data_IF_756563098223
#
_entry.id   IF_756563098223
#
_cell.length_a   1.000
_cell.length_b   1.000
_cell.length_c   1.000
_cell.angle_alpha   90.00
_cell.angle_beta   90.00
_cell.angle_gamma   90.00
#
_symmetry.space_group_name_H-M   'P 1'
#
loop_
_entity.id
_entity.type
_entity.pdbx_description
1 polymer ?
#
# COMPACT_ATOMS: atom_id res chain seq x y z
N UNK A 1 49.64 30.58 -6.14
CA UNK A 1 49.97 29.95 -4.88
C UNK A 1 49.80 28.80 -4.72
N UNK A 2 50.91 27.48 -4.60
CA UNK A 2 51.20 26.45 -5.05
C UNK A 2 50.70 25.18 -4.44
N UNK A 3 50.17 24.04 -5.05
CA UNK A 3 49.33 23.15 -4.70
C UNK A 3 49.99 21.92 -4.48
N UNK A 4 51.16 22.16 -3.52
CA UNK A 4 52.53 21.48 -3.48
C UNK A 4 52.88 21.62 -1.78
N UNK A 5 52.10 21.05 -0.85
CA UNK A 5 51.98 21.36 0.83
C UNK A 5 51.39 20.80 1.75
N UNK A 6 50.54 19.27 0.58
CA UNK A 6 49.85 19.04 2.20
C UNK A 6 49.99 17.11 2.17
N UNK A 7 51.19 16.89 2.24
CA UNK A 7 51.59 15.88 2.41
C UNK A 7 52.79 15.50 2.94
N UNK A 8 52.79 15.10 4.30
CA UNK A 8 53.88 14.96 4.86
C UNK A 8 53.67 14.86 6.67
N UNK A 9 53.27 14.07 7.31
CA UNK A 9 53.56 13.56 8.85
C UNK A 9 52.81 12.88 9.16
N UNK A 10 52.92 11.85 9.81
CA UNK A 10 52.35 11.30 10.83
C UNK A 10 52.54 9.46 10.55
N UNK A 11 53.65 9.29 10.11
CA UNK A 11 53.86 8.03 10.44
C UNK A 11 54.90 7.97 12.46
N UNK A 12 54.67 6.63 12.65
CA UNK A 12 54.71 6.24 14.11
C UNK A 12 54.41 6.05 15.54
N UNK A 13 53.86 5.25 16.12
CA UNK A 13 54.20 4.21 17.12
C UNK A 13 52.80 3.32 17.72
N UNK A 14 52.57 2.06 17.42
CA UNK A 14 53.85 0.86 18.16
C UNK A 14 53.36 0.80 19.61
N UNK A 15 53.09 -0.96 19.05
CA UNK A 15 53.47 -1.99 20.17
C UNK A 15 52.09 -2.31 20.60
N UNK A 16 52.19 -3.63 20.17
CA UNK A 16 52.29 -5.06 20.53
C UNK A 16 51.83 -5.15 22.37
N UNK A 17 50.38 -6.41 22.33
CA UNK A 17 49.87 -6.88 23.50
C UNK A 17 49.51 -8.19 23.31
N UNK A 18 50.12 -9.60 22.89
CA UNK A 18 49.36 -10.63 22.78
C UNK A 18 49.22 -11.59 24.12
N UNK A 19 47.96 -11.51 24.42
CA UNK A 19 47.48 -12.78 25.26
C UNK A 19 46.17 -13.98 25.38
N UNK A 20 46.62 -14.71 25.16
CA UNK A 20 45.72 -15.64 25.59
C UNK A 20 44.79 -16.63 24.99
N UNK A 21 44.51 -17.42 24.28
CA UNK A 21 43.42 -18.54 24.03
C UNK A 21 42.75 -18.85 25.46
N UNK A 22 41.69 -18.70 25.29
CA UNK A 22 40.51 -19.98 25.92
C UNK A 22 39.94 -20.79 25.42
N UNK A 23 39.72 -21.66 25.19
CA UNK A 23 38.92 -22.33 24.25
C UNK A 23 37.92 -22.80 25.00
N UNK A 24 36.71 -21.82 24.92
CA UNK A 24 35.99 -22.91 25.71
C UNK A 24 34.40 -23.79 24.64
N UNK A 25 34.11 -24.87 25.38
CA UNK A 25 33.27 -25.56 24.02
C UNK A 25 32.13 -24.74 24.03
N UNK A 26 31.62 -25.32 22.92
CA UNK A 26 30.42 -24.94 22.34
C UNK A 26 28.81 -25.39 23.17
N UNK A 27 28.42 -24.14 23.63
CA UNK A 27 26.69 -24.71 24.06
C UNK A 27 26.23 -24.55 22.86
N UNK A 28 25.52 -25.06 22.08
CA UNK A 28 24.35 -24.71 20.64
C UNK A 28 23.46 -24.49 21.26
N UNK A 29 23.43 -22.86 21.93
CA UNK A 29 22.51 -22.32 22.21
C UNK A 29 21.16 -22.15 21.68
N UNK A 30 20.10 -22.42 21.26
CA UNK A 30 18.52 -22.58 21.14
C UNK A 30 18.65 -21.20 20.33
N UNK A 31 18.52 -20.47 19.32
CA UNK A 31 18.52 -19.18 18.76
C UNK A 31 17.20 -19.01 19.21
N UNK A 32 17.65 -18.09 20.57
CA UNK A 32 16.08 -17.28 20.75
C UNK A 32 15.52 -16.32 19.91
N UNK A 33 14.56 -16.17 19.71
CA UNK A 33 13.78 -15.14 18.72
C UNK A 33 14.54 -13.92 18.82
N UNK A 34 15.35 -13.34 18.01
CA UNK A 34 15.72 -12.47 18.10
C UNK A 34 14.73 -10.99 17.91
N UNK A 35 14.80 -10.31 19.03
CA UNK A 35 13.81 -9.08 18.98
C UNK A 35 13.50 -8.75 17.48
N UNK A 36 12.13 -8.13 17.24
CA UNK A 36 11.90 -7.24 16.03
C UNK A 36 12.48 -6.48 15.05
N UNK A 37 12.76 -6.14 14.33
CA UNK A 37 13.24 -4.64 13.96
C UNK A 37 12.31 -3.24 14.43
N UNK A 38 13.01 -2.55 14.55
CA UNK A 38 12.35 -1.04 14.84
C UNK A 38 11.25 -0.91 13.76
N UNK A 39 10.02 -0.41 13.43
CA UNK A 39 8.66 -0.19 13.02
C UNK A 39 9.26 1.34 12.33
N UNK A 40 8.98 0.95 10.80
CA UNK A 40 9.12 2.28 9.64
C UNK A 40 8.44 3.69 10.32
N UNK A 41 8.60 4.73 10.07
CA UNK A 41 7.89 6.02 10.38
C UNK A 41 6.86 5.86 9.92
N UNK A 42 6.13 5.34 8.66
CA UNK A 42 5.48 5.09 7.99
C UNK A 42 4.50 3.60 7.92
N UNK A 43 3.73 3.69 8.09
CA UNK A 43 2.95 2.37 7.95
C UNK A 43 2.51 1.79 6.81
N UNK A 44 3.61 1.08 6.28
CA UNK A 44 3.52 0.41 5.09
C UNK A 44 2.78 -1.20 5.03
N UNK A 45 2.14 -1.55 3.92
CA UNK A 45 1.03 -2.64 4.10
C UNK A 45 1.62 -3.74 2.70
N UNK A 46 2.01 -4.74 3.48
CA UNK A 46 2.37 -5.95 2.61
C UNK A 46 1.52 -6.40 2.25
N UNK A 47 2.09 -7.08 0.40
CA UNK A 47 1.04 -8.32 0.28
C UNK A 47 0.88 -9.67 0.32
N UNK A 48 -0.31 -10.19 0.23
CA UNK A 48 0.51 -11.73 0.03
C UNK A 48 1.52 -12.12 -1.46
N UNK A 49 2.36 -13.37 -0.98
CA UNK A 49 3.17 -13.79 -1.66
C UNK A 49 4.31 -12.70 -1.82
N UNK A 50 4.85 -11.84 -1.24
CA UNK A 50 5.74 -11.09 -1.28
C UNK A 50 7.16 -11.26 -0.67
N UNK A 51 6.80 -12.31 0.72
CA UNK A 51 7.89 -13.00 1.73
C UNK A 51 7.69 -14.37 1.08
N UNK A 52 7.40 -14.97 0.35
CA UNK A 52 6.78 -16.16 -0.46
C UNK A 52 7.71 -17.05 -0.23
N UNK A 53 9.25 -16.63 -0.58
CA UNK A 53 10.61 -17.60 -0.05
C UNK A 53 11.34 -17.32 0.84
N UNK A 54 11.05 -16.55 1.96
CA UNK A 54 11.76 -16.10 2.97
C UNK A 54 10.58 -17.31 4.41
N UNK A 55 9.57 -16.91 4.04
CA UNK A 55 8.34 -17.01 4.83
C UNK A 55 7.82 -18.21 4.74
N UNK A 56 7.57 -18.91 3.15
CA UNK A 56 6.62 -19.62 3.20
C UNK A 56 5.47 -19.30 2.32
N UNK A 57 4.39 -20.41 1.98
CA UNK A 57 3.18 -19.99 1.04
C UNK A 57 1.76 -19.48 1.95
N UNK A 58 2.12 -19.52 2.76
CA UNK A 58 1.07 -19.33 4.40
C UNK A 58 0.94 -17.91 4.36
N UNK A 59 -0.39 -17.26 3.78
CA UNK A 59 -0.16 -15.22 4.31
C UNK A 59 0.48 -15.10 5.71
N UNK A 60 -0.10 -15.66 6.71
CA UNK A 60 0.12 -15.65 7.81
C UNK A 60 1.67 -15.44 8.81
N UNK A 61 2.26 -16.44 7.95
CA UNK A 61 3.46 -16.83 8.10
C UNK A 61 4.25 -15.68 7.67
N UNK A 62 4.03 -15.23 6.44
CA UNK A 62 4.65 -13.81 5.84
C UNK A 62 4.12 -12.32 6.80
N UNK A 63 2.75 -12.75 7.12
CA UNK A 63 2.77 -11.56 8.10
C UNK A 63 3.37 -11.45 9.22
N UNK A 64 3.94 -12.68 9.65
CA UNK A 64 5.02 -12.79 10.97
C UNK A 64 6.38 -12.59 10.79
N UNK A 65 6.33 -12.69 9.28
CA UNK A 65 7.74 -12.71 8.99
C UNK A 65 8.07 -10.62 8.92
N UNK A 66 6.92 -10.50 8.23
CA UNK A 66 6.82 -8.51 8.08
C UNK A 66 6.73 -7.98 9.24
N UNK A 67 6.04 -8.65 10.06
CA UNK A 67 6.35 -7.84 11.57
C UNK A 67 7.52 -8.03 12.04
N UNK A 68 8.33 -8.99 12.22
CA UNK A 68 9.70 -9.40 12.62
C UNK A 68 10.61 -8.40 12.05
N UNK A 69 10.27 -7.49 10.44
CA UNK A 69 11.00 -6.75 9.97
C UNK A 69 10.62 -5.46 9.83
N UNK A 70 10.09 -5.18 11.18
CA UNK A 70 9.54 -3.74 11.26
C UNK A 70 7.65 -3.42 10.65
N UNK A 71 7.02 -4.00 9.45
CA UNK A 71 5.96 -3.74 9.01
C UNK A 71 4.87 -3.83 10.16
N UNK A 72 3.80 -3.20 9.75
CA UNK A 72 2.72 -2.82 10.63
C UNK A 72 1.28 -3.05 9.98
N UNK A 73 1.18 -3.26 8.81
CA UNK A 73 0.25 -3.77 7.63
C UNK A 73 0.33 -4.30 6.88
N UNK A 74 -1.06 -4.71 6.59
CA UNK A 74 -0.89 -5.66 5.43
C UNK A 74 -2.01 -4.95 4.20
N UNK A 75 -2.28 -5.10 3.03
CA UNK A 75 -3.36 -5.07 1.90
C UNK A 75 -3.30 -6.27 1.55
N UNK A 76 -4.85 -6.57 0.89
CA UNK A 76 -5.20 -7.78 0.33
C UNK A 76 -6.38 -7.79 -0.63
N UNK A 77 -5.56 -7.34 -2.14
CA UNK A 77 -6.82 -6.94 -3.06
C UNK A 77 -8.07 -8.94 -3.44
N UNK A 78 -7.27 -9.59 -2.65
CA UNK A 78 -7.96 -10.85 -2.96
C UNK A 78 -9.14 -11.12 -1.50
N UNK A 79 -8.87 -10.11 -0.68
CA UNK A 79 -9.62 -10.69 0.51
C UNK A 79 -11.35 -11.15 0.56
N UNK A 80 -11.89 -10.30 -0.34
CA UNK A 80 -13.59 -10.80 -0.17
C UNK A 80 -13.45 -12.23 -0.90
N UNK A 81 -12.27 -12.73 -1.97
CA UNK A 81 -12.50 -14.14 -2.63
C UNK A 81 -11.89 -15.24 -1.67
N UNK A 82 -10.95 -14.74 -0.23
CA UNK A 82 -10.73 -16.14 0.55
C UNK A 82 -12.02 -16.27 1.25
N UNK A 83 -12.08 -17.73 1.60
CA UNK A 83 -12.97 -18.12 2.48
C UNK A 83 -13.32 -17.72 3.57
N UNK A 84 -14.43 -17.56 4.55
CA UNK A 84 -14.49 -16.48 5.63
C UNK A 84 -14.12 -17.42 6.77
N UNK A 85 -13.19 -18.71 6.50
CA UNK A 85 -12.19 -19.36 7.76
C UNK A 85 -11.02 -18.42 7.70
N UNK A 86 -10.57 -18.15 6.44
CA UNK A 86 -8.85 -17.66 5.51
C UNK A 86 -8.91 -16.47 6.52
N UNK A 87 -10.14 -15.71 5.98
CA UNK A 87 -10.65 -13.73 6.53
C UNK A 87 -10.27 -13.83 7.63
N UNK A 88 -10.85 -15.03 8.57
CA UNK A 88 -10.55 -14.52 9.90
C UNK A 88 -9.47 -14.81 10.70
N UNK A 89 -8.59 -16.00 9.83
CA UNK A 89 -7.67 -16.49 10.63
C UNK A 89 -6.71 -15.11 9.88
N UNK A 90 -6.78 -14.64 9.21
CA UNK A 90 -5.56 -13.47 8.97
C UNK A 90 -5.74 -12.64 9.46
N UNK A 91 -7.76 -12.08 10.12
CA UNK A 91 -7.60 -11.18 11.38
C UNK A 91 -7.39 -11.26 12.16
N UNK A 92 -7.53 -12.90 12.62
CA UNK A 92 -6.90 -12.62 13.94
C UNK A 92 -5.24 -12.60 14.37
N UNK A 93 -4.65 -13.00 12.97
CA UNK A 93 -3.47 -12.80 13.15
C UNK A 93 -2.84 -11.47 13.78
N UNK A 94 -3.44 -10.47 12.43
CA UNK A 94 -3.15 -9.12 12.42
C UNK A 94 -3.64 -8.25 13.91
N UNK A 95 -4.23 -8.81 14.84
CA UNK A 95 -4.83 -8.57 15.92
C UNK A 95 -4.08 -8.95 16.97
N UNK A 96 -3.55 -10.16 17.03
CA UNK A 96 -2.38 -10.62 17.61
C UNK A 96 -1.14 -10.07 17.45
N UNK A 97 -0.98 -9.54 16.67
CA UNK A 97 0.72 -8.47 16.37
C UNK A 97 0.22 -7.25 16.35
N UNK A 98 -0.71 -6.67 16.39
CA UNK A 98 -1.07 -5.63 16.77
C UNK A 98 -0.89 -4.48 15.41
N UNK A 99 -1.47 -5.21 14.05
CA UNK A 99 -0.96 -4.85 12.80
C UNK A 99 -2.61 -4.79 12.76
N UNK A 100 -2.40 -3.56 11.30
CA UNK A 100 -3.20 -3.25 10.46
C UNK A 100 -3.93 -3.95 9.35
N UNK A 101 -5.35 -3.87 8.87
CA UNK A 101 -5.58 -4.38 7.52
C UNK A 101 -5.64 -2.86 6.75
N UNK A 102 -4.76 -2.83 5.65
CA UNK A 102 -5.48 -2.27 4.62
C UNK A 102 -6.67 -2.09 3.96
N UNK A 103 -6.36 -2.16 2.45
CA UNK A 103 -7.89 -1.89 1.48
C UNK A 103 -7.52 -3.44 1.23
N UNK A 104 -8.63 -3.75 0.54
CA UNK A 104 -9.42 -4.79 0.16
C UNK A 104 -10.35 -4.75 -1.25
N UNK A 105 -10.22 -5.66 -2.59
CA UNK A 105 -11.01 -4.85 -3.78
C UNK A 105 -12.56 -5.45 -3.28
N UNK A 106 -13.33 -4.14 -3.37
CA UNK A 106 -14.68 -4.28 -3.56
C UNK A 106 -14.75 -5.56 -4.80
N UNK A 107 -15.62 -6.24 -4.76
CA UNK A 107 -15.70 -7.27 -5.71
C UNK A 107 -17.37 -7.14 -5.93
N UNK A 108 -17.03 -6.39 -7.42
CA UNK A 108 -18.13 -6.37 -8.62
C UNK A 108 -18.20 -6.91 -9.85
N UNK A 109 -16.73 -7.93 -10.04
CA UNK A 109 -16.47 -8.36 -10.93
C UNK A 109 -15.39 -7.61 -12.09
N UNK A 110 -14.62 -7.20 -11.56
CA UNK A 110 -13.16 -6.78 -12.20
C UNK A 110 -13.11 -4.98 -12.38
N UNK A 111 -12.12 -4.49 -12.41
CA UNK A 111 -11.94 -3.16 -12.84
C UNK A 111 -12.90 -2.29 -13.71
N UNK A 112 -12.94 -2.99 -15.04
CA UNK A 112 -13.93 -2.75 -15.89
C UNK A 112 -14.84 -2.74 -16.12
N UNK A 113 -15.22 -3.58 -15.63
CA UNK A 113 -16.87 -4.50 -15.68
C UNK A 113 -17.77 -3.76 -15.34
N UNK A 114 -18.85 -4.25 -14.81
CA UNK A 114 -20.40 -4.05 -13.99
C UNK A 114 -19.89 -2.40 -13.67
N UNK A 115 -19.88 -1.64 -14.93
CA UNK A 115 -19.42 0.09 -14.65
C UNK A 115 -20.71 0.74 -13.89
N UNK A 116 -20.38 1.77 -13.07
CA UNK A 116 -21.07 2.64 -12.47
C UNK A 116 -21.32 3.55 -13.48
N UNK A 117 -20.34 3.94 -14.28
CA UNK A 117 -20.84 5.18 -15.40
C UNK A 117 -21.86 5.14 -16.28
N UNK A 118 -22.02 3.82 -16.24
CA UNK A 118 -23.12 3.27 -17.45
C UNK A 118 -24.78 3.95 -17.23
N UNK A 119 -24.91 3.87 -15.61
CA UNK A 119 -26.39 4.10 -15.28
C UNK A 119 -27.15 2.80 -15.31
N UNK A 120 -26.68 1.70 -15.96
CA UNK A 120 -27.53 0.70 -15.63
C UNK A 120 -27.83 0.08 -13.77
N UNK A 121 -29.21 -0.24 -13.82
CA UNK A 121 -29.58 -0.56 -12.34
C UNK A 121 -28.73 -2.31 -11.94
N UNK A 122 -28.81 -2.95 -12.91
CA UNK A 122 -28.32 -4.11 -12.65
C UNK A 122 -26.92 -4.32 -12.19
N UNK A 123 -25.85 -2.96 -12.62
CA UNK A 123 -24.59 -3.07 -12.20
C UNK A 123 -24.68 -2.32 -11.22
N UNK A 124 -25.73 -1.13 -10.78
CA UNK A 124 -25.84 -0.62 -9.45
C UNK A 124 -25.83 -2.01 -8.41
N UNK A 125 -26.79 -2.80 -8.86
CA UNK A 125 -27.54 -3.96 -7.50
C UNK A 125 -26.19 -4.92 -7.40
N UNK A 126 -25.35 -5.03 -8.55
CA UNK A 126 -24.36 -5.64 -8.18
C UNK A 126 -22.93 -5.15 -7.33
N UNK A 127 -23.20 -3.69 -7.12
CA UNK A 127 -22.33 -3.13 -6.84
C UNK A 127 -22.86 -2.87 -4.94
N UNK A 128 -24.10 -2.76 -5.32
CA UNK A 128 -24.41 -2.84 -3.73
C UNK A 128 -24.39 -4.22 -2.80
N UNK A 129 -25.00 -5.05 -3.81
CA UNK A 129 -24.67 -6.45 -3.35
C UNK A 129 -22.90 -6.41 -2.81
N UNK A 130 -22.09 -6.18 -3.37
CA UNK A 130 -20.81 -6.10 -3.34
C UNK A 130 -20.52 -5.30 -1.91
N UNK A 131 -20.88 -4.26 -1.64
CA UNK A 131 -20.73 -3.59 -0.23
C UNK A 131 -21.32 -4.04 0.99
N UNK A 132 -22.24 -4.63 0.46
CA UNK A 132 -22.86 -5.52 1.55
C UNK A 132 -21.83 -6.80 2.34
N UNK A 133 -21.53 -7.66 1.35
CA UNK A 133 -20.41 -8.22 1.41
C UNK A 133 -19.33 -7.98 2.12
N UNK A 134 -18.72 -6.95 1.91
CA UNK A 134 -17.45 -6.02 2.31
C UNK A 134 -17.54 -6.04 3.39
N UNK A 135 -18.84 -5.64 3.87
CA UNK A 135 -19.01 -5.33 5.58
C UNK A 135 -18.96 -6.89 6.46
N UNK A 136 -19.40 -8.05 5.50
CA UNK A 136 -18.94 -9.19 6.58
C UNK A 136 -17.58 -9.32 6.71
N UNK A 137 -16.92 -8.93 5.22
CA UNK A 137 -15.56 -9.18 5.24
C UNK A 137 -14.55 -8.17 5.90
N UNK A 138 -14.94 -6.95 6.36
CA UNK A 138 -14.54 -6.13 7.26
C UNK A 138 -14.47 -6.84 8.30
N UNK A 139 -15.74 -7.17 9.27
CA UNK A 139 -15.71 -8.22 10.18
C UNK A 139 -15.13 -9.01 11.04
N UNK A 140 -14.38 -9.58 9.74
CA UNK A 140 -13.71 -10.89 10.13
C UNK A 140 -11.97 -10.79 9.67
N UNK A 141 -11.84 -9.96 8.70
CA UNK A 141 -10.32 -8.76 9.13
C UNK A 141 -9.95 -7.93 9.73
N UNK A 142 -10.96 -7.16 9.92
CA UNK A 142 -11.08 -5.89 10.55
C UNK A 142 -10.58 -4.93 9.92
N UNK A 143 -10.47 -4.80 8.42
CA UNK A 143 -10.84 -3.92 7.36
C UNK A 143 -11.74 -2.79 7.59
N UNK A 144 -11.29 -1.58 7.27
CA UNK A 144 -12.10 -0.81 7.41
C UNK A 144 -12.10 0.19 6.17
N UNK A 145 -11.01 -0.35 4.89
CA UNK A 145 -11.33 0.39 3.43
C UNK A 145 -10.91 -0.95 2.25
N UNK A 146 -11.96 -0.59 1.54
CA UNK A 146 -12.37 -1.01 0.23
C UNK A 146 -12.10 0.13 -0.78
N UNK A 147 -11.20 -0.48 -1.77
CA UNK A 147 -10.90 -0.30 -3.02
C UNK A 147 -11.99 -0.43 -4.31
N UNK A 148 -12.29 0.91 -4.68
CA UNK A 148 -13.45 0.92 -5.60
C UNK A 148 -13.61 1.27 -6.78
N UNK A 149 -13.55 0.45 -8.25
CA UNK A 149 -13.20 1.27 -9.42
C UNK A 149 -14.25 1.43 -10.06
N UNK A 150 -15.12 2.51 -10.66
CA UNK A 150 -16.44 2.96 -11.16
C UNK A 150 -16.23 1.71 -12.21
N UNK A 151 -15.74 1.40 -13.23
CA UNK A 151 -15.66 0.91 -14.46
C UNK A 151 -15.06 1.39 -15.30
N UNK A 152 -15.37 0.92 -16.72
CA UNK A 152 -15.30 1.42 -17.94
C UNK A 152 -15.97 2.48 -18.48
N UNK A 153 -15.96 3.82 -18.90
CA UNK A 153 -16.37 4.91 -19.70
C UNK A 153 -17.57 4.02 -20.58
N UNK A 154 -18.53 5.17 -20.88
CA UNK A 154 -19.21 3.51 -21.99
C UNK A 154 -19.31 5.40 -22.61
N UNK A 155 -18.74 4.95 -24.33
CA UNK A 155 -18.39 6.28 -25.94
C UNK A 155 -20.07 6.67 -25.85
N UNK A 156 -20.88 6.03 -26.12
CA UNK A 156 -22.38 6.75 -26.15
C UNK A 156 -22.70 8.13 -25.21
N UNK A 157 -22.39 7.48 -23.93
CA UNK A 157 -22.97 8.43 -23.43
C UNK A 157 -21.96 9.76 -22.72
N UNK A 158 -22.80 11.16 -22.70
CA UNK A 158 -22.16 12.33 -22.19
C UNK A 158 -20.86 11.95 -21.02
N UNK A 159 -20.02 12.46 -20.53
CA UNK A 159 -19.29 12.16 -19.89
C UNK A 159 -20.01 13.01 -18.58
N UNK A 160 -20.54 13.89 -18.46
CA UNK A 160 -21.15 14.47 -17.17
C UNK A 160 -22.71 13.83 -17.22
N UNK A 161 -23.33 13.16 -17.48
CA UNK A 161 -23.59 12.19 -17.43
C UNK A 161 -23.36 10.83 -16.39
N UNK A 162 -22.38 10.14 -16.91
CA UNK A 162 -21.40 9.13 -17.01
C UNK A 162 -21.34 9.37 -15.22
N UNK A 163 -20.54 11.16 -15.11
CA UNK A 163 -19.96 11.47 -13.87
C UNK A 163 -21.32 11.41 -12.84
N UNK A 164 -22.51 11.84 -12.82
CA UNK A 164 -24.22 11.75 -12.17
C UNK A 164 -24.00 10.59 -11.91
N UNK A 165 -24.27 9.44 -13.16
CA UNK A 165 -24.70 7.90 -12.45
C UNK A 165 -23.61 7.40 -11.77
N UNK A 166 -22.16 8.06 -11.37
CA UNK A 166 -21.07 7.52 -10.23
C UNK A 166 -21.41 8.21 -8.72
N UNK A 167 -21.51 9.09 -8.88
CA UNK A 167 -21.90 9.71 -7.55
C UNK A 167 -23.02 9.24 -7.22
N UNK A 168 -24.29 9.15 -7.78
CA UNK A 168 -25.40 8.43 -7.04
C UNK A 168 -25.00 7.08 -7.00
N UNK A 169 -24.79 6.19 -7.63
CA UNK A 169 -23.84 4.70 -7.11
C UNK A 169 -23.58 4.99 -5.73
N UNK A 170 -21.97 5.55 -5.61
CA UNK A 170 -21.25 5.97 -5.20
C UNK A 170 -22.28 6.30 -3.39
N UNK A 171 -22.88 7.63 -3.58
CA UNK A 171 -23.68 7.73 -2.23
C UNK A 171 -24.40 6.34 -2.00
N UNK A 172 -25.00 5.57 -2.93
CA UNK A 172 -25.99 4.60 -2.21
C UNK A 172 -24.92 3.27 -1.48
N UNK A 173 -23.65 3.16 -2.03
CA UNK A 173 -22.68 2.29 -1.55
C UNK A 173 -22.16 2.55 -0.19
N UNK A 174 -22.52 4.29 0.02
CA UNK A 174 -21.83 5.06 0.88
C UNK A 174 -22.93 4.76 2.64
N UNK A 175 -24.27 5.16 1.90
CA UNK A 175 -25.38 4.53 2.77
C UNK A 175 -25.15 3.18 4.04
N UNK A 176 -24.69 2.00 3.05
CA UNK A 176 -24.49 1.05 3.08
C UNK A 176 -23.33 0.52 3.93
N UNK A 177 -22.25 1.42 3.82
CA UNK A 177 -20.87 1.20 4.38
C UNK A 177 -20.60 1.88 5.81
N UNK A 178 -21.04 3.44 5.40
CA UNK A 178 -20.88 4.25 6.70
C UNK A 178 -21.41 3.95 8.13
N UNK A 179 -22.56 3.37 8.25
CA UNK A 179 -22.95 2.68 9.68
C UNK A 179 -21.53 1.59 10.01
N UNK A 180 -20.89 1.16 9.22
CA UNK A 180 -19.97 0.02 10.15
C UNK A 180 -18.84 0.83 9.96
N UNK A 181 -18.23 1.93 9.48
CA UNK A 181 -17.02 2.63 9.80
C UNK A 181 -16.08 2.22 8.45
N UNK A 182 -17.33 1.79 7.71
CA UNK A 182 -16.33 1.57 6.38
C UNK A 182 -16.14 2.78 5.16
N UNK A 183 -14.91 2.58 4.39
CA UNK A 183 -14.29 3.90 4.07
C UNK A 183 -14.10 3.32 2.26
N UNK A 184 -15.27 3.33 1.43
CA UNK A 184 -14.69 3.07 0.18
C UNK A 184 -13.57 4.03 -0.34
N UNK A 185 -12.75 3.59 -0.74
CA UNK A 185 -11.12 4.42 -1.47
C UNK A 185 -11.22 4.39 -2.98
N UNK A 186 -11.70 5.30 -3.74
CA UNK A 186 -11.41 5.71 -5.40
C UNK A 186 -10.35 5.65 -5.92
N UNK A 187 -10.12 4.25 -6.73
CA UNK A 187 -9.14 4.09 -7.36
C UNK A 187 -9.11 4.38 -9.07
N UNK A 188 -8.03 5.81 -8.92
CA UNK A 188 -7.92 5.88 -10.22
C UNK A 188 -6.90 5.20 -11.22
N UNK A 189 -6.88 4.79 -12.22
CA UNK A 189 -6.02 3.58 -12.81
C UNK A 189 -5.64 3.70 -14.23
N UNK A 190 -4.20 3.77 -14.28
CA UNK A 190 -3.57 3.82 -15.22
C UNK A 190 -3.50 2.57 -16.24
N UNK A 191 -3.91 1.48 -15.90
CA UNK A 191 -4.00 0.15 -16.35
C UNK A 191 -4.69 -0.01 -17.90
N UNK A 192 -5.87 0.90 -18.50
CA UNK A 192 -6.39 0.73 -19.75
C UNK A 192 -6.91 2.32 -19.96
N UNK A 193 -7.26 2.53 -21.38
CA UNK A 193 -7.91 3.91 -21.84
C UNK A 193 -9.33 3.97 -21.06
N UNK A 194 -10.13 2.57 -21.15
CA UNK A 194 -11.54 2.81 -21.28
C UNK A 194 -11.48 3.12 -20.06
N UNK A 195 -11.22 2.66 -18.82
CA UNK A 195 -11.42 3.04 -17.36
C UNK A 195 -12.50 4.91 -17.24
N UNK A 196 -12.98 4.56 -17.00
CA UNK A 196 -14.32 5.67 -16.82
C UNK A 196 -13.00 6.94 -15.55
N UNK A 197 -12.56 6.56 -14.39
CA UNK A 197 -12.09 6.85 -13.44
C UNK A 197 -10.37 7.01 -14.18
N UNK A 198 -9.42 8.01 -13.58
CA UNK A 198 -7.99 7.85 -14.51
C UNK A 198 -7.38 8.74 -13.15
N UNK A 199 -7.76 10.17 -13.26
CA UNK A 199 -6.86 11.55 -12.60
C UNK A 199 -7.18 11.94 -11.03
N UNK A 200 -6.67 12.18 -10.66
CA UNK A 200 -6.30 12.95 -9.11
C UNK A 200 -7.93 13.42 -8.97
N UNK A 201 -7.54 14.88 -9.64
CA UNK A 201 -8.57 15.89 -9.85
C UNK A 201 -10.24 15.57 -9.91
N UNK A 202 -10.45 14.53 -11.23
CA UNK A 202 -11.87 13.73 -11.39
C UNK A 202 -11.80 13.07 -10.01
N UNK A 203 -11.31 12.34 -9.44
CA UNK A 203 -11.39 11.53 -8.20
C UNK A 203 -11.65 12.22 -6.77
N UNK A 204 -11.19 13.35 -6.97
CA UNK A 204 -11.89 14.44 -5.87
C UNK A 204 -12.85 15.50 -6.28
N UNK A 205 -12.95 15.46 -7.34
CA UNK A 205 -14.68 16.14 -7.69
C UNK A 205 -15.55 15.02 -7.25
N UNK A 206 -15.60 14.00 -7.53
CA UNK A 206 -16.85 12.94 -7.28
C UNK A 206 -16.43 12.54 -5.86
N UNK A 207 -15.27 12.69 -4.88
CA UNK A 207 -15.53 12.10 -3.75
C UNK A 207 -16.23 13.58 -3.00
N UNK A 208 -15.95 15.01 -3.25
CA UNK A 208 -16.65 15.72 -2.89
C UNK A 208 -17.85 16.24 -3.41
N UNK A 209 -18.46 15.73 -4.48
CA UNK A 209 -19.47 15.55 -4.71
C UNK A 209 -20.40 14.52 -4.03
N UNK A 210 -19.84 13.72 -3.90
CA UNK A 210 -20.44 12.36 -2.80
C UNK A 210 -20.82 12.96 -1.20
N UNK A 211 -19.83 13.59 -0.74
CA UNK A 211 -20.02 14.08 0.62
C UNK A 211 -20.15 13.08 1.80
N UNK A 212 -19.61 12.21 1.56
CA UNK A 212 -19.14 10.98 2.35
C UNK A 212 -18.06 11.18 3.09
N UNK A 213 -18.41 10.73 4.77
CA UNK A 213 -16.93 10.02 5.31
C UNK A 213 -16.64 8.98 4.67
N UNK A 214 -17.39 7.98 4.35
CA UNK A 214 -16.96 6.62 3.76
C UNK A 214 -17.18 6.89 1.97
N UNK A 215 -16.36 7.72 1.40
CA UNK A 215 -15.90 7.89 0.16
C UNK A 215 -15.27 9.01 -0.01
N UNK A 216 -13.56 8.31 0.12
CA UNK A 216 -12.09 8.57 -0.27
C UNK A 216 -11.54 7.98 -1.55
N UNK A 217 -10.06 8.89 -1.44
CA UNK A 217 -9.34 8.75 -2.56
C UNK A 217 -8.26 7.55 -2.10
N UNK A 218 -7.87 6.76 -2.66
CA UNK A 218 -7.06 5.97 -2.81
C UNK A 218 -6.14 6.41 -3.69
N UNK A 219 -4.54 6.96 -3.65
CA UNK A 219 -3.74 7.83 -4.23
C UNK A 219 -2.92 6.51 -4.96
N UNK A 220 -2.84 5.91 -5.40
CA UNK A 220 -1.82 5.04 -5.52
C UNK A 220 -0.85 5.88 -6.68
N UNK A 221 0.26 6.24 -6.20
CA UNK A 221 2.04 7.33 -6.88
C UNK A 221 1.49 6.28 -8.43
N UNK A 222 1.99 5.11 -8.23
CA UNK A 222 2.33 4.56 -9.62
C UNK A 222 1.21 4.94 -10.95
N UNK A 223 0.15 4.93 -10.32
CA UNK A 223 -0.97 5.21 -11.75
C UNK A 223 -0.65 6.80 -11.92
N UNK A 224 -0.86 7.22 -10.78
CA UNK A 224 -0.56 9.08 -10.90
C UNK A 224 0.72 9.30 -11.58
N UNK A 225 2.01 8.71 -11.69
CA UNK A 225 3.43 8.96 -12.08
C UNK A 225 2.60 8.78 -13.71
N UNK A 226 2.29 7.53 -14.36
CA UNK A 226 1.73 7.58 -15.19
C UNK A 226 0.95 7.74 -16.01
N UNK A 227 -0.31 8.70 -15.07
CA UNK A 227 -1.47 9.39 -15.81
C UNK A 227 -1.26 10.71 -15.80
N UNK A 228 -0.52 10.96 -14.94
CA UNK A 228 -0.72 13.12 -14.42
C UNK A 228 1.14 13.57 -14.32
N UNK A 229 1.45 12.63 -13.37
CA UNK A 229 3.06 13.32 -13.15
C UNK A 229 2.57 14.12 -11.65
N UNK A 230 4.04 15.22 -11.28
CA UNK A 230 3.97 15.63 -10.38
C UNK A 230 3.48 15.44 -9.13
N UNK A 231 3.56 14.24 -8.40
CA UNK A 231 3.14 13.82 -7.59
C UNK A 231 2.54 14.55 -6.37
N UNK A 232 3.66 15.18 -5.38
CA UNK A 232 3.77 15.94 -4.27
C UNK A 232 2.91 16.99 -4.60
N UNK A 233 2.57 17.38 -5.91
CA UNK A 233 1.62 19.20 -5.83
C UNK A 233 0.21 18.24 -5.94
N UNK A 234 -0.33 17.46 -6.96
CA UNK A 234 -1.59 16.64 -7.35
C UNK A 234 -1.78 15.78 -5.91
N UNK A 235 -0.67 15.11 -5.12
CA UNK A 235 -0.90 15.03 -3.88
C UNK A 235 -1.70 16.47 -3.06
N UNK A 236 -1.06 17.35 -2.70
CA UNK A 236 -1.71 18.28 -2.10
C UNK A 236 -2.99 18.68 -2.52
N UNK A 237 -3.48 19.02 -3.79
CA UNK A 237 -4.67 19.25 -4.28
C UNK A 237 -5.75 18.71 -3.63
N UNK A 238 -5.69 17.04 -3.74
CA UNK A 238 -6.50 16.26 -3.49
C UNK A 238 -6.13 15.88 -1.69
N UNK A 239 -5.28 16.49 -0.91
CA UNK A 239 -4.76 15.73 0.45
C UNK A 239 -6.24 15.66 1.22
N UNK A 240 -7.09 16.40 1.14
CA UNK A 240 -8.11 16.02 2.08
C UNK A 240 -9.20 15.48 1.72
N UNK A 241 -9.07 14.71 0.73
CA UNK A 241 -9.85 13.23 0.44
C UNK A 241 -9.07 11.83 0.45
N UNK A 242 -7.98 12.19 0.34
CA UNK A 242 -6.94 10.84 0.62
C UNK A 242 -7.14 10.24 2.01
N UNK A 243 -7.29 9.09 1.66
CA UNK A 243 -7.75 8.20 2.87
C UNK A 243 -6.46 7.24 2.62
N UNK A 244 -6.17 6.67 1.66
CA UNK A 244 -4.99 6.00 1.63
C UNK A 244 -4.22 5.88 -0.09
N UNK A 245 -2.67 5.51 0.50
CA UNK A 245 -1.53 5.88 -0.78
C UNK A 245 -1.33 4.16 -1.17
N UNK A 246 -1.11 3.85 -2.64
CA UNK A 246 -0.31 3.02 -2.52
C UNK A 246 0.77 3.08 -3.70
N UNK A 247 1.82 2.31 -3.33
CA UNK A 247 3.11 2.39 -3.77
C UNK A 247 3.68 1.60 -4.90
N UNK A 248 4.52 1.70 -5.48
CA UNK A 248 4.96 1.34 -7.07
C UNK A 248 5.57 2.34 -7.99
N UNK A 249 7.36 1.91 -8.00
CA UNK A 249 8.14 2.52 -8.77
C UNK A 249 7.78 2.37 -10.11
N UNK A 250 7.97 3.57 -11.36
CA UNK A 250 7.92 3.56 -12.25
C UNK A 250 9.20 3.36 -13.08
N UNK A 251 9.79 2.92 -14.31
CA UNK A 251 8.75 2.23 -14.69
C UNK A 251 8.28 1.03 -14.78
N UNK A 252 8.96 -0.03 -13.63
CA UNK A 252 8.81 -1.33 -13.74
C UNK A 252 8.13 -1.38 -12.25
N UNK A 253 6.79 -1.00 -11.73
CA UNK A 253 5.55 -1.44 -10.44
C UNK A 253 6.67 -2.29 -9.53
N UNK A 254 8.12 -1.73 -9.25
CA UNK A 254 8.82 -2.36 -8.23
C UNK A 254 8.73 -1.74 -6.73
N UNK A 255 9.52 -2.20 -6.05
CA UNK A 255 10.18 -1.45 -4.73
C UNK A 255 11.02 -0.10 -5.18
N UNK A 256 10.63 0.63 -4.22
CA UNK A 256 11.02 2.08 -4.35
C UNK A 256 12.54 2.59 -4.70
N UNK A 257 13.37 2.15 -4.64
CA UNK A 257 14.48 2.39 -5.34
C UNK A 257 15.10 1.97 -6.66
N UNK A 258 13.52 1.60 -7.22
CA UNK A 258 14.38 0.61 -8.37
C UNK A 258 13.71 1.45 -9.59
N UNK A 259 13.66 2.92 -9.58
CA UNK A 259 12.73 3.72 -10.75
C UNK A 259 13.44 5.16 -11.12
N UNK A 260 12.25 5.90 -11.22
CA UNK A 260 12.17 7.33 -11.55
C UNK A 260 11.80 8.37 -10.61
N UNK A 261 10.90 7.28 -9.46
CA UNK A 261 10.25 8.38 -8.18
C UNK A 261 11.03 8.49 -6.95
N UNK A 262 11.46 9.45 -6.84
CA UNK A 262 11.81 9.99 -5.38
C UNK A 262 11.30 9.33 -4.27
N UNK A 263 11.39 8.53 -4.04
CA UNK A 263 10.43 8.12 -3.02
C UNK A 263 10.70 8.62 -1.20
N UNK A 264 11.94 8.50 -1.16
CA UNK A 264 12.48 9.40 0.08
C UNK A 264 12.49 10.78 -0.10
N UNK A 265 11.79 11.78 -0.96
CA UNK A 265 11.31 12.82 -0.92
C UNK A 265 9.52 12.93 -0.75
N UNK A 266 9.25 12.08 -1.51
CA UNK A 266 7.35 11.80 -1.12
C UNK A 266 7.34 10.97 0.47
N UNK A 267 7.97 10.12 1.06
CA UNK A 267 7.53 9.62 1.99
C UNK A 267 7.95 10.83 3.01
N UNK A 268 8.89 11.47 3.40
CA UNK A 268 9.28 12.22 4.11
C UNK A 268 8.29 13.99 3.65
N UNK A 269 7.55 14.14 2.39
CA UNK A 269 6.19 14.93 2.21
C UNK A 269 4.96 14.52 3.47
N UNK A 270 4.54 13.01 2.97
CA UNK A 270 3.85 12.42 3.40
C UNK A 270 3.47 12.56 5.63
N UNK A 271 4.74 11.85 5.29
CA UNK A 271 5.03 11.89 7.12
C UNK A 271 5.17 13.44 7.71
N UNK A 272 5.72 14.52 7.01
CA UNK A 272 5.55 15.67 7.45
C UNK A 272 4.06 16.38 7.25
N UNK A 273 3.36 16.05 6.57
CA UNK A 273 1.76 16.09 6.63
C UNK A 273 0.95 15.69 7.55
N UNK A 274 1.66 14.39 8.52
CA UNK A 274 1.17 14.42 9.55
C UNK A 274 0.19 12.59 9.33
N UNK A 275 0.40 12.16 8.00
CA UNK A 275 -0.50 11.09 7.91
C UNK A 275 -0.50 9.86 9.03
N UNK A 276 -0.90 9.46 8.76
CA UNK A 276 -1.19 8.09 10.02
C UNK A 276 -1.94 6.76 9.60
N UNK A 277 -2.43 7.03 7.95
CA UNK A 277 -2.81 5.84 7.88
C UNK A 277 -1.79 4.91 6.99
N UNK A 278 -2.25 4.12 6.26
CA UNK A 278 -1.48 2.69 5.94
C UNK A 278 -0.88 3.30 4.17
N UNK A 279 0.18 2.64 3.38
CA UNK A 279 0.47 2.88 2.73
C UNK A 279 0.63 1.55 1.71
N UNK A 280 0.09 1.28 1.01
CA UNK A 280 -0.33 -0.12 0.36
C UNK A 280 1.06 -0.54 -0.36
N UNK A 281 1.93 -1.70 -0.12
CA UNK A 281 3.18 -2.33 -1.01
C UNK A 281 2.38 -2.55 -2.48
N UNK A 282 1.54 -1.81 -3.04
CA UNK A 282 1.21 -2.98 -4.97
C UNK A 282 2.48 -2.73 -5.68
N UNK A 283 3.04 -3.34 -5.51
CA UNK A 283 4.00 -3.57 -6.49
C UNK A 283 5.11 -5.29 -6.70
N UNK A 284 5.74 -5.37 -7.84
CA UNK A 284 6.36 -6.50 -7.60
C UNK A 284 7.45 -6.35 -6.87
N UNK A 285 8.66 -7.42 -7.35
CA UNK A 285 10.21 -7.19 -7.00
C UNK A 285 11.30 -6.89 -7.99
N UNK A 286 12.20 -6.58 -7.61
CA UNK A 286 12.89 -6.20 -8.65
C UNK A 286 14.41 -6.94 -9.42
N UNK A 287 13.62 -7.74 -7.89
CA UNK A 287 14.89 -9.37 -8.35
C UNK A 287 14.53 -10.19 -7.58
N UNK A 288 14.53 -11.81 -7.98
CA UNK A 288 14.19 -12.86 -7.70
C UNK A 288 14.17 -13.33 -6.49
N UNK A 289 13.15 -13.83 -5.73
CA UNK A 289 13.76 -15.06 -4.71
C UNK A 289 13.71 -13.88 -3.63
N UNK A 290 14.44 -15.38 -2.20
CA UNK A 290 14.92 -14.55 -1.04
C UNK A 290 15.89 -13.10 -1.29
N UNK A 291 16.48 -12.76 -2.22
CA UNK A 291 17.40 -11.56 -2.19
C UNK A 291 16.53 -10.51 -3.04
N UNK A 292 15.56 -10.41 -3.58
CA UNK A 292 14.55 -9.50 -3.75
C UNK A 292 13.55 -8.88 -2.87
N UNK A 293 13.49 -10.10 -1.93
CA UNK A 293 12.65 -9.68 -0.56
C UNK A 293 13.70 -9.12 0.05
N UNK A 294 14.86 -9.57 0.58
CA UNK A 294 15.70 -8.77 1.34
C UNK A 294 15.90 -7.25 0.64
N UNK A 295 16.08 -7.49 -0.56
CA UNK A 295 16.21 -6.13 -1.29
C UNK A 295 14.90 -5.29 -1.39
N UNK A 296 13.44 -5.19 -1.25
CA UNK A 296 12.95 -4.48 -1.03
C UNK A 296 12.52 -4.28 0.78
N UNK A 297 13.28 -4.72 0.88
CA UNK A 297 13.35 -4.55 3.17
C UNK A 297 14.53 -3.39 2.82
N UNK A 298 15.23 -3.87 2.23
CA UNK A 298 16.19 -2.64 2.47
C UNK A 298 15.95 -1.35 1.98
N UNK A 299 14.79 -1.30 0.70
CA UNK A 299 14.80 -0.35 -0.40
C UNK A 299 13.70 0.59 0.57
N UNK A 300 12.84 0.08 1.42
CA UNK A 300 12.03 0.73 2.21
C UNK A 300 12.66 1.41 3.87
N UNK A 301 13.48 0.96 4.33
CA UNK A 301 14.73 1.16 5.11
C UNK A 301 15.19 2.72 4.07
N UNK A 302 15.88 2.54 3.33
CA UNK A 302 16.70 3.57 2.84
C UNK A 302 15.63 4.45 2.60
N UNK A 303 14.31 4.35 1.89
CA UNK A 303 13.34 5.32 1.61
C UNK A 303 12.54 6.24 2.85
N UNK A 304 12.49 5.25 3.92
CA UNK A 304 12.07 5.33 5.40
C UNK A 304 12.88 6.68 6.19
N UNK A 305 14.73 6.52 5.74
CA UNK A 305 15.47 7.00 6.45
C UNK A 305 15.03 8.65 6.25
N UNK A 306 14.35 9.39 6.85
CA UNK A 306 13.78 10.98 6.39
C UNK A 306 13.77 11.39 7.55
N UNK A 307 13.61 11.15 9.12
CA UNK A 307 13.87 11.65 10.29
C UNK A 307 15.24 11.77 10.79
#
# INVERSE_FOLDING_TARGET
MNRKKFIQNGVLAGASLLTARAASAGVIGEQGAGAADAPFHLNYGIHDGMFRNSAGGDFVDQIKFAYEHGFRAIEDNGMMKRGPEEQQKIGDALAKLGMSMGVFVLDKGGNGANSLATGKPEYLEIFLDGCRRAVDTSKRCNGKLTTVVPGDFDRHLPMGVQTGNVIEALRKGAAILEPHGIVMVLEPLSDTPDLFLRNSDQTYAICKAVNSPSCKILFDMYHMQRNEGNIIHNMDLCWSEIAYFQIGNVPGRNEPTTGEMDYKGIFKHIYGKGYKGMLGMEHGLSLPGKEGEMALIKAYRESDSFA
#
